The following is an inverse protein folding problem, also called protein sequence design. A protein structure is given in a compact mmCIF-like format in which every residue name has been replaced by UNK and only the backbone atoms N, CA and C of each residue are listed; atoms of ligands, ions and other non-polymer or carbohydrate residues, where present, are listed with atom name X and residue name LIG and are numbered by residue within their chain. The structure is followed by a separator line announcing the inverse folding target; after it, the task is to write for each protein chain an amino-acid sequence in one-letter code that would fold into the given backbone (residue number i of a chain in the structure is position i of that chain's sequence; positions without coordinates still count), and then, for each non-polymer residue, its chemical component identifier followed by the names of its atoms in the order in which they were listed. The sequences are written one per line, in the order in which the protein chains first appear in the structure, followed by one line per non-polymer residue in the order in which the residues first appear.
data_IF_246509889975
#
_entry.id   IF_246509889975
#
_cell.length_a   1.000
_cell.length_b   1.000
_cell.length_c   1.000
_cell.angle_alpha   90.00
_cell.angle_beta   90.00
_cell.angle_gamma   90.00
#
_symmetry.space_group_name_H-M   'P 1'
#
loop_
_entity.id
_entity.type
_entity.pdbx_description
1 polymer ?
#
# COMPACT_ATOMS: atom_id res chain seq x y z
N UNK A 1 15.54 -15.70 -49.27
CA UNK A 1 16.61 -16.12 -48.00
C UNK A 1 16.74 -14.67 -47.84
N UNK A 2 16.65 -13.89 -46.94
CA UNK A 2 16.45 -12.88 -46.36
C UNK A 2 16.26 -12.58 -44.98
N UNK A 3 16.93 -12.97 -44.17
CA UNK A 3 16.93 -12.87 -42.43
C UNK A 3 17.07 -11.45 -41.85
N UNK A 4 15.45 -10.95 -42.15
CA UNK A 4 15.36 -9.57 -40.83
C UNK A 4 15.19 -9.82 -39.77
N UNK A 5 16.66 -9.87 -39.13
CA UNK A 5 17.05 -9.51 -38.15
C UNK A 5 16.30 -7.99 -37.19
N UNK A 6 15.07 -8.50 -36.62
CA UNK A 6 14.42 -7.21 -35.70
C UNK A 6 15.47 -6.52 -35.27
N UNK A 7 15.83 -5.81 -35.42
CA UNK A 7 16.89 -4.67 -34.47
C UNK A 7 15.83 -3.89 -33.45
N UNK A 8 15.43 -4.75 -32.71
CA UNK A 8 14.40 -4.00 -31.30
C UNK A 8 15.78 -3.35 -30.80
N UNK A 9 16.56 -2.18 -30.42
CA UNK A 9 16.89 -1.26 -29.43
C UNK A 9 16.17 -1.14 -28.28
N UNK A 10 15.88 -1.61 -27.11
CA UNK A 10 15.47 -0.84 -26.07
C UNK A 10 15.45 0.77 -25.68
N UNK A 11 14.77 1.37 -26.68
CA UNK A 11 14.79 2.61 -25.81
C UNK A 11 15.07 2.86 -24.39
N UNK A 12 16.16 3.81 -24.09
CA UNK A 12 16.44 3.91 -22.66
C UNK A 12 15.71 5.05 -21.93
N UNK A 13 14.70 4.19 -20.82
CA UNK A 13 13.59 5.38 -20.15
C UNK A 13 14.58 5.82 -19.56
N UNK A 14 14.73 6.98 -19.13
CA UNK A 14 15.15 8.13 -18.31
C UNK A 14 14.42 7.96 -17.24
N UNK A 15 14.64 7.39 -15.78
CA UNK A 15 14.00 8.07 -14.83
C UNK A 15 13.37 9.59 -13.99
N UNK A 16 11.90 9.72 -14.33
CA UNK A 16 11.50 10.78 -14.00
C UNK A 16 11.42 11.46 -13.05
N UNK A 17 12.38 12.64 -12.50
CA UNK A 17 12.46 12.87 -10.79
C UNK A 17 10.84 13.30 -9.94
N UNK A 18 9.94 13.73 -11.06
CA UNK A 18 8.47 13.79 -11.19
C UNK A 18 7.84 13.00 -10.69
N UNK A 19 8.08 11.52 -10.68
CA UNK A 19 7.30 10.45 -10.44
C UNK A 19 8.21 9.69 -9.47
N UNK A 20 9.35 10.23 -9.12
CA UNK A 20 10.23 9.49 -7.84
C UNK A 20 10.38 8.13 -8.48
N UNK A 21 11.04 7.96 -9.53
CA UNK A 21 11.48 6.55 -9.94
C UNK A 21 12.76 6.20 -9.80
N UNK A 22 12.26 4.92 -8.73
CA UNK A 22 13.97 4.27 -8.89
C UNK A 22 13.65 2.61 -9.42
N UNK A 23 14.18 2.14 -10.50
CA UNK A 23 13.73 1.37 -10.85
C UNK A 23 14.77 0.45 -10.33
N UNK A 24 14.13 -0.71 -9.64
CA UNK A 24 14.57 -2.58 -9.33
C UNK A 24 15.34 -3.22 -10.50
N UNK A 25 16.17 -3.73 -10.27
CA UNK A 25 17.23 -4.15 -10.95
C UNK A 25 18.04 -5.75 -10.16
N UNK A 26 18.07 -5.96 -9.03
CA UNK A 26 18.48 -6.76 -8.40
C UNK A 26 17.84 -7.98 -8.58
N UNK A 27 18.50 -9.15 -9.15
CA UNK A 27 17.68 -10.14 -9.36
C UNK A 27 17.20 -11.05 -8.28
N UNK A 28 18.44 -11.14 -7.21
CA UNK A 28 18.11 -12.03 -5.81
C UNK A 28 16.89 -11.31 -4.97
N UNK A 29 16.57 -10.12 -5.00
CA UNK A 29 15.60 -9.11 -4.26
C UNK A 29 14.12 -9.45 -4.99
N UNK A 30 14.24 -9.11 -6.64
CA UNK A 30 13.57 -9.86 -7.39
C UNK A 30 12.47 -11.14 -7.12
N UNK A 31 13.34 -11.96 -7.16
CA UNK A 31 13.30 -13.03 -6.87
C UNK A 31 12.07 -13.33 -5.15
N UNK A 32 13.34 -12.93 -4.09
CA UNK A 32 12.45 -12.79 -2.99
C UNK A 32 10.85 -12.00 -2.76
N UNK A 33 10.71 -11.14 -3.87
CA UNK A 33 9.27 -10.54 -3.72
C UNK A 33 8.53 -11.16 -4.52
N UNK A 34 8.68 -12.11 -5.70
CA UNK A 34 7.85 -13.05 -6.37
C UNK A 34 7.49 -14.20 -5.31
N UNK A 35 8.02 -14.51 -4.25
CA UNK A 35 8.05 -15.31 -3.87
C UNK A 35 7.00 -15.19 -2.38
N UNK A 36 7.07 -13.85 -1.70
CA UNK A 36 6.38 -13.35 -0.77
C UNK A 36 5.35 -12.87 -1.68
N UNK A 37 4.72 -12.67 -2.68
CA UNK A 37 3.30 -12.66 -3.65
C UNK A 37 3.10 -14.00 -3.36
N UNK A 38 3.83 -14.83 -3.67
CA UNK A 38 3.54 -16.48 -4.25
C UNK A 38 2.31 -16.61 -5.26
N UNK A 39 2.48 -16.09 -6.40
CA UNK A 39 1.25 -16.29 -7.12
C UNK A 39 0.47 -17.62 -7.33
N UNK A 40 -0.49 -17.84 -7.64
CA UNK A 40 -1.37 -18.55 -7.66
C UNK A 40 -2.06 -19.16 -8.47
N UNK A 41 -3.16 -20.30 -9.10
CA UNK A 41 -4.05 -20.90 -10.43
C UNK A 41 -5.13 -19.91 -10.04
N UNK A 42 -5.24 -18.99 -10.75
CA UNK A 42 -6.95 -17.82 -10.45
C UNK A 42 -6.56 -16.78 -9.94
N UNK A 43 -5.53 -16.36 -9.81
CA UNK A 43 -5.43 -14.97 -8.83
C UNK A 43 -5.73 -14.03 -10.11
N UNK A 44 -5.85 -13.04 -9.69
CA UNK A 44 -6.38 -11.39 -10.13
C UNK A 44 -5.42 -10.76 -9.54
N UNK A 45 -4.04 -10.74 -10.13
CA UNK A 45 -3.20 -9.57 -9.98
C UNK A 45 -3.36 -8.26 -10.30
N UNK A 46 -2.80 -7.44 -9.65
CA UNK A 46 -2.57 -5.77 -9.72
C UNK A 46 -1.16 -5.63 -10.02
N UNK A 47 -0.55 -5.19 -10.68
CA UNK A 47 0.72 -4.30 -10.46
C UNK A 47 0.90 -2.56 -10.26
N UNK A 48 0.80 -1.86 -9.32
CA UNK A 48 0.98 -0.40 -9.55
C UNK A 48 2.60 0.00 -9.77
N UNK A 49 2.47 0.86 -11.04
CA UNK A 49 3.75 1.05 -11.54
C UNK A 49 5.04 0.41 -11.85
N UNK A 50 4.13 -0.51 -12.84
CA UNK A 50 5.25 -1.34 -13.58
C UNK A 50 6.48 -0.82 -13.74
N UNK A 51 6.87 0.40 -14.41
CA UNK A 51 7.98 1.11 -15.07
C UNK A 51 8.12 -0.05 -15.61
N UNK A 52 9.67 -0.01 -15.73
CA UNK A 52 10.27 -0.98 -16.68
C UNK A 52 10.28 -2.76 -16.82
N UNK A 53 8.96 -3.23 -16.20
CA UNK A 53 8.67 -4.23 -15.79
C UNK A 53 9.62 -5.68 -14.87
N UNK A 54 10.18 -4.80 -14.45
CA UNK A 54 11.06 -5.91 -13.55
C UNK A 54 10.54 -6.93 -13.01
N UNK A 55 9.41 -6.63 -12.06
CA UNK A 55 8.61 -7.67 -11.59
C UNK A 55 7.71 -8.45 -12.45
N UNK A 56 7.04 -7.39 -13.30
CA UNK A 56 5.61 -7.82 -14.60
C UNK A 56 6.26 -9.53 -15.04
N UNK A 57 7.73 -9.28 -15.91
CA UNK A 57 8.46 -10.07 -16.59
C UNK A 57 8.25 -11.36 -15.54
N UNK A 58 9.22 -11.69 -14.74
CA UNK A 58 9.46 -12.83 -14.16
C UNK A 58 8.01 -13.33 -13.34
N UNK A 59 7.13 -12.81 -13.12
CA UNK A 59 5.93 -12.56 -12.71
C UNK A 59 4.60 -13.75 -14.01
N UNK A 60 4.99 -13.14 -15.02
CA UNK A 60 4.25 -13.35 -15.97
C UNK A 60 5.20 -15.49 -16.33
N UNK A 61 5.80 -15.75 -16.20
CA UNK A 61 6.32 -16.89 -16.46
C UNK A 61 5.94 -17.89 -15.78
N UNK A 62 5.62 -17.15 -14.24
CA UNK A 62 5.12 -18.16 -13.40
C UNK A 62 3.55 -18.19 -13.26
N UNK A 63 2.51 -16.96 -14.17
CA UNK A 63 1.49 -16.91 -14.02
C UNK A 63 0.89 -18.48 -15.00
N UNK A 64 -0.34 -18.51 -13.67
CA UNK A 64 -1.27 -19.58 -14.60
C UNK A 64 -2.26 -19.09 -15.16
N UNK A 65 -2.40 -20.37 -16.32
CA UNK A 65 -3.54 -19.79 -17.28
C UNK A 65 -4.65 -18.83 -17.26
N UNK A 66 -5.09 -19.10 -16.10
CA UNK A 66 -6.72 -18.73 -15.42
C UNK A 66 -6.32 -17.80 -14.88
N UNK A 67 -5.09 -17.08 -14.37
CA UNK A 67 -5.03 -15.74 -13.72
C UNK A 67 -4.92 -14.79 -14.83
N UNK A 68 -4.96 -13.28 -14.20
CA UNK A 68 -5.10 -12.14 -14.79
C UNK A 68 -3.98 -11.23 -14.08
N UNK A 69 -3.34 -10.57 -14.86
CA UNK A 69 -2.10 -9.51 -14.14
C UNK A 69 -2.22 -7.87 -14.84
N UNK A 70 -2.82 -7.16 -13.94
CA UNK A 70 -3.76 -6.19 -14.31
C UNK A 70 -2.17 -5.02 -14.18
N UNK A 71 -2.04 -4.15 -15.01
CA UNK A 71 -0.90 -2.98 -15.09
C UNK A 71 -1.14 -1.96 -14.71
N UNK A 72 -1.14 -1.06 -13.76
CA UNK A 72 -1.87 0.52 -14.02
C UNK A 72 -0.46 1.09 -13.41
N UNK A 73 0.10 2.04 -14.68
CA UNK A 73 0.62 2.69 -14.92
C UNK A 73 0.17 4.02 -15.00
N UNK A 74 0.76 5.45 -14.55
CA UNK A 74 0.52 7.08 -14.76
C UNK A 74 1.68 7.32 -16.22
N UNK A 75 2.72 6.60 -15.94
CA UNK A 75 3.46 7.24 -17.48
C UNK A 75 3.31 6.95 -18.43
N UNK A 76 2.39 7.35 -19.54
CA UNK A 76 1.95 7.23 -20.82
C UNK A 76 3.15 6.58 -21.86
N UNK A 77 4.27 6.53 -21.76
CA UNK A 77 5.31 6.30 -22.33
C UNK A 77 5.57 4.78 -22.18
N UNK A 78 5.47 4.41 -20.84
CA UNK A 78 6.29 3.28 -20.14
C UNK A 78 4.40 2.30 -20.34
N UNK A 79 3.71 3.08 -20.54
CA UNK A 79 2.32 2.05 -20.57
C UNK A 79 2.67 1.86 -21.88
N UNK A 80 2.57 2.83 -22.98
CA UNK A 80 2.98 2.17 -24.29
C UNK A 80 3.74 1.00 -24.52
N UNK A 81 5.38 1.32 -23.95
CA UNK A 81 5.95 0.47 -23.92
C UNK A 81 5.44 -1.47 -23.85
N UNK A 82 4.84 -0.98 -22.66
CA UNK A 82 3.93 -2.08 -22.06
C UNK A 82 3.37 -2.76 -22.50
N UNK A 83 2.31 -2.29 -23.49
CA UNK A 83 1.33 -2.47 -24.70
C UNK A 83 1.84 -3.70 -25.34
N UNK A 84 3.11 -2.88 -26.08
CA UNK A 84 3.75 -3.38 -27.10
C UNK A 84 4.64 -4.54 -26.91
N UNK A 85 5.25 -4.32 -25.72
CA UNK A 85 5.72 -6.08 -24.98
C UNK A 85 4.67 -7.05 -24.75
N UNK A 86 3.60 -6.61 -23.87
CA UNK A 86 2.82 -7.62 -23.61
C UNK A 86 1.79 -7.86 -24.22
N UNK A 87 1.52 -7.41 -25.53
CA UNK A 87 0.36 -7.54 -26.68
C UNK A 87 -0.12 -8.86 -27.06
N UNK A 88 0.70 -9.81 -27.05
CA UNK A 88 0.58 -11.47 -27.50
C UNK A 88 -0.16 -12.55 -26.24
N UNK A 89 -0.06 -11.83 -24.84
CA UNK A 89 -0.57 -12.43 -23.79
C UNK A 89 -1.65 -11.71 -22.79
N UNK A 90 -2.63 -12.70 -23.85
CA UNK A 90 -4.06 -12.52 -23.41
C UNK A 90 -4.07 -12.12 -21.44
N UNK A 91 -3.79 -12.36 -20.44
CA UNK A 91 -3.34 -12.39 -19.73
C UNK A 91 -3.18 -11.23 -18.86
N UNK A 92 -2.39 -10.64 -19.86
CA UNK A 92 -2.03 -9.06 -19.46
C UNK A 92 -2.81 -8.21 -19.95
N UNK A 93 -3.08 -6.88 -19.26
CA UNK A 93 -3.99 -5.78 -19.31
C UNK A 93 -3.36 -4.71 -18.38
N UNK A 94 -3.38 -3.22 -19.75
CA UNK A 94 -2.58 -2.29 -19.41
C UNK A 94 -3.72 -1.28 -18.68
N UNK A 95 -3.56 -1.06 -17.95
CA UNK A 95 -4.35 0.78 -17.85
C UNK A 95 -3.81 1.86 -17.14
N UNK A 96 -4.16 3.04 -17.88
CA UNK A 96 -3.32 4.28 -17.54
C UNK A 96 -4.26 4.84 -16.76
N UNK A 97 -3.86 5.31 -15.92
CA UNK A 97 -4.17 6.37 -14.31
C UNK A 97 -3.16 6.34 -13.34
N UNK A 98 -4.01 7.57 -12.73
CA UNK A 98 -3.45 8.11 -11.48
C UNK A 98 -3.78 7.17 -10.29
N UNK A 99 -3.02 6.30 -9.75
CA UNK A 99 -3.49 4.91 -8.65
C UNK A 99 -4.02 5.53 -7.41
N UNK A 100 -3.64 6.86 -7.18
CA UNK A 100 -4.55 7.66 -6.28
C UNK A 100 -5.95 8.22 -6.39
N UNK A 101 -6.43 8.06 -7.20
CA UNK A 101 -7.93 8.01 -8.05
C UNK A 101 -8.65 7.14 -8.85
N UNK A 102 -7.68 5.99 -8.59
CA UNK A 102 -8.16 4.83 -9.44
C UNK A 102 -9.14 4.10 -8.77
N UNK A 103 -10.23 4.02 -9.34
CA UNK A 103 -11.27 2.41 -8.79
C UNK A 103 -10.73 1.14 -9.07
N UNK A 104 -10.33 0.76 -8.01
CA UNK A 104 -9.83 -0.63 -8.10
C UNK A 104 -10.83 -1.96 -8.46
N UNK A 105 -12.35 -1.51 -7.47
CA UNK A 105 -13.54 -2.49 -8.10
C UNK A 105 -13.35 -2.55 -9.19
N UNK A 106 -13.30 -1.75 -10.05
CA UNK A 106 -13.45 -1.92 -11.94
C UNK A 106 -12.95 -2.93 -12.01
N UNK A 107 -11.54 -3.00 -12.02
CA UNK A 107 -10.71 -4.59 -11.98
C UNK A 107 -11.17 -5.98 -11.88
N UNK A 108 -12.21 -6.01 -11.17
CA UNK A 108 -12.71 -6.92 -10.55
C UNK A 108 -14.04 -7.64 -11.75
N UNK A 109 -13.80 -7.77 -13.28
CA UNK A 109 -14.44 -7.93 -14.53
C UNK A 109 -14.87 -9.02 -13.90
N UNK A 110 -16.04 -9.67 -13.69
CA UNK A 110 -16.63 -10.97 -14.22
C UNK A 110 -16.11 -11.88 -12.90
N UNK A 111 -15.59 -11.44 -12.01
CA UNK A 111 -14.74 -12.39 -10.81
C UNK A 111 -15.20 -11.84 -9.28
N UNK A 112 -16.06 -12.58 -8.16
CA UNK A 112 -15.83 -12.74 -7.10
C UNK A 112 -14.89 -12.63 -6.29
N UNK A 113 -13.24 -13.28 -7.36
CA UNK A 113 -12.40 -13.23 -6.07
C UNK A 113 -11.36 -12.13 -6.31
N UNK A 114 -10.96 -11.77 -4.93
CA UNK A 114 -10.43 -10.50 -4.84
C UNK A 114 -9.28 -10.25 -5.30
N UNK A 115 -8.73 -9.09 -5.50
CA UNK A 115 -7.68 -8.96 -6.16
C UNK A 115 -6.28 -8.91 -5.66
N UNK A 116 -5.32 -9.05 -5.41
CA UNK A 116 -3.87 -9.45 -5.25
C UNK A 116 -3.31 -8.10 -5.46
N UNK A 117 -2.86 -7.10 -4.92
CA UNK A 117 -2.53 -5.23 -5.48
C UNK A 117 -0.78 -5.72 -4.56
N UNK A 118 -0.01 -5.72 -5.73
CA UNK A 118 1.68 -5.35 -5.61
C UNK A 118 2.04 -4.24 -6.23
N UNK A 119 3.13 -3.91 -5.85
CA UNK A 119 4.31 -2.96 -6.92
C UNK A 119 5.73 -2.23 -6.19
N UNK A 120 6.17 -1.49 -6.78
CA UNK A 120 7.20 -0.48 -5.61
C UNK A 120 6.69 0.51 -5.92
N UNK A 121 6.37 1.26 -5.02
CA UNK A 121 5.64 2.48 -4.89
C UNK A 121 6.36 3.59 -5.19
N UNK A 122 6.30 4.53 -5.68
CA UNK A 122 7.37 6.00 -5.21
C UNK A 122 6.80 6.36 -3.78
N UNK A 123 7.69 6.81 -3.47
CA UNK A 123 7.95 7.38 -1.73
C UNK A 123 7.00 8.22 -1.67
N UNK A 124 7.12 9.26 -2.42
CA UNK A 124 6.01 10.47 -2.25
C UNK A 124 4.47 10.59 -2.33
N UNK A 125 4.03 9.65 -2.75
CA UNK A 125 2.56 8.95 -2.91
C UNK A 125 2.43 7.68 -2.14
N UNK A 126 3.03 7.09 -1.15
CA UNK A 126 2.66 5.38 -1.19
C UNK A 126 2.03 5.11 0.40
N UNK A 127 1.64 6.42 1.30
CA UNK A 127 1.19 6.52 2.11
C UNK A 127 -0.41 7.06 1.78
N UNK A 128 -0.66 7.98 0.94
CA UNK A 128 -1.80 8.23 0.49
C UNK A 128 -2.43 7.34 -0.42
N UNK A 129 -1.81 6.64 -0.83
CA UNK A 129 -2.40 5.20 -2.23
C UNK A 129 -2.80 4.09 -1.04
N UNK A 130 -1.89 3.81 0.10
CA UNK A 130 -1.96 2.61 0.66
C UNK A 130 -3.27 3.22 1.24
N UNK A 131 -3.81 4.21 1.83
CA UNK A 131 -4.81 4.91 2.57
C UNK A 131 -6.10 4.44 1.56
N UNK A 132 -5.77 5.00 0.56
CA UNK A 132 -6.86 4.72 -0.96
C UNK A 132 -7.13 3.25 -0.62
N UNK A 133 -6.50 2.33 -1.10
CA UNK A 133 -6.20 1.10 -1.05
C UNK A 133 -7.44 0.75 -0.21
N UNK A 134 -6.56 0.71 0.83
CA UNK A 134 -7.35 0.00 2.41
C UNK A 134 -8.85 0.73 2.49
N UNK A 135 -8.98 1.80 2.07
CA UNK A 135 -10.39 2.58 1.88
C UNK A 135 -11.34 1.52 0.72
N UNK A 136 -10.89 1.46 -0.37
CA UNK A 136 -11.56 0.28 -1.02
C UNK A 136 -11.61 -1.23 -0.68
N UNK A 137 -10.56 -1.68 0.17
CA UNK A 137 -10.39 -2.83 0.12
C UNK A 137 -11.92 -3.09 1.36
N UNK A 138 -12.14 -2.30 2.63
CA UNK A 138 -12.86 -2.25 4.11
C UNK A 138 -13.99 -1.98 3.93
N UNK A 139 -14.36 0.18 3.25
CA UNK A 139 -15.19 0.45 3.48
C UNK A 139 -16.12 0.55 2.44
N UNK A 140 -16.09 -0.05 1.45
CA UNK A 140 -16.43 0.14 -0.23
C UNK A 140 -17.82 -0.69 0.12
N UNK A 141 -18.43 -0.44 -0.15
CA UNK A 141 -20.17 -1.25 -0.66
C UNK A 141 -19.73 -2.66 -0.95
N UNK A 142 -18.74 -2.73 -1.86
CA UNK A 142 -18.10 -4.03 -2.83
C UNK A 142 -16.37 -4.49 -1.32
N UNK A 143 -16.76 -4.59 -0.69
CA UNK A 143 -15.68 -4.94 0.66
C UNK A 143 -15.16 -6.38 0.09
N UNK A 144 -13.98 -6.58 0.60
CA UNK A 144 -13.35 -7.37 -0.03
C UNK A 144 -12.54 -7.47 -1.06
N UNK A 145 -12.80 -6.51 -1.85
CA UNK A 145 -12.33 -6.16 -3.35
C UNK A 145 -10.52 -6.41 -3.10
N UNK A 146 -10.01 -6.21 -2.08
CA UNK A 146 -8.51 -6.75 -2.22
C UNK A 146 -8.36 -7.62 -0.89
N UNK A 147 -7.29 -9.18 -1.41
CA UNK A 147 -7.20 -9.70 -0.24
C UNK A 147 -5.90 -9.73 -0.14
N UNK A 148 -5.07 -9.12 -0.31
CA UNK A 148 -3.75 -9.06 0.14
C UNK A 148 -2.78 -8.04 -0.81
N UNK A 149 -2.00 -7.24 -0.12
CA UNK A 149 -1.05 -6.36 -1.11
C UNK A 149 0.40 -6.46 -0.67
N UNK A 150 1.23 -6.14 -1.35
CA UNK A 150 2.77 -6.73 -1.38
C UNK A 150 3.63 -4.97 -1.85
N UNK A 151 4.25 -4.53 -0.94
CA UNK A 151 4.01 -3.12 -1.69
C UNK A 151 5.77 -3.10 -0.80
N UNK A 152 6.98 -2.91 -1.71
CA UNK A 152 8.25 -1.77 -1.79
C UNK A 152 7.70 -0.53 -1.25
N UNK A 153 8.84 -0.08 -0.26
CA UNK A 153 8.06 1.24 0.79
C UNK A 153 9.82 1.64 1.33
N UNK A 154 9.66 2.86 1.83
CA UNK A 154 10.69 3.44 2.58
C UNK A 154 10.69 2.24 3.85
N UNK A 155 11.96 2.37 4.45
CA UNK A 155 11.90 1.11 5.76
C UNK A 155 11.37 1.58 6.71
N UNK A 156 11.53 2.70 6.63
CA UNK A 156 10.99 4.09 7.90
C UNK A 156 9.66 4.09 7.72
N UNK A 157 8.56 4.00 6.74
CA UNK A 157 7.54 3.52 6.61
C UNK A 157 6.77 2.67 7.12
N UNK A 158 7.39 1.63 6.65
CA UNK A 158 7.08 0.10 6.79
C UNK A 158 7.53 0.12 8.49
N UNK A 159 8.33 0.67 9.28
CA UNK A 159 8.46 0.18 10.94
C UNK A 159 7.34 1.31 11.38
N UNK A 160 7.04 2.81 11.26
CA UNK A 160 5.82 3.19 11.03
C UNK A 160 4.40 2.24 11.22
N UNK A 161 4.41 2.07 10.59
CA UNK A 161 3.13 1.28 10.11
C UNK A 161 3.19 -0.17 10.80
N UNK A 162 4.22 -0.90 10.87
CA UNK A 162 4.19 -1.99 12.31
C UNK A 162 4.49 -1.62 13.41
N UNK A 163 4.40 -0.41 13.87
CA UNK A 163 4.83 0.13 15.40
C UNK A 163 3.67 -0.36 16.38
N UNK A 164 4.24 -0.78 17.28
CA UNK A 164 2.94 -1.06 18.32
C UNK A 164 3.13 -0.23 19.50
N UNK A 165 1.85 0.04 20.09
CA UNK A 165 1.53 0.93 20.97
C UNK A 165 3.16 1.21 21.99
N UNK A 166 3.36 2.32 22.49
CA UNK A 166 4.57 2.83 23.57
C UNK A 166 5.69 2.77 22.73
N UNK A 167 5.82 2.60 21.26
CA UNK A 167 7.07 2.56 20.42
C UNK A 167 7.33 3.65 20.13
N UNK A 168 8.91 4.63 19.57
CA UNK A 168 8.81 5.77 19.57
C UNK A 168 8.52 5.79 17.60
N UNK A 169 8.18 5.14 17.08
CA UNK A 169 7.46 5.35 15.56
C UNK A 169 6.01 5.03 15.65
N UNK A 170 5.33 4.79 17.10
CA UNK A 170 3.47 4.70 16.84
C UNK A 170 3.22 6.11 17.10
N UNK A 171 2.42 6.52 16.01
CA UNK A 171 1.45 7.25 15.62
C UNK A 171 0.60 7.13 14.46
N UNK A 172 0.24 8.34 13.83
CA UNK A 172 -1.51 8.26 13.13
C UNK A 172 -1.05 6.94 12.05
N UNK A 173 0.25 7.08 11.44
CA UNK A 173 0.39 5.94 10.13
C UNK A 173 -0.12 4.73 10.68
N UNK A 174 0.19 4.28 12.21
CA UNK A 174 0.41 2.89 12.23
C UNK A 174 -0.72 2.63 13.06
N UNK A 175 -1.58 3.19 13.71
CA UNK A 175 -3.38 3.10 13.95
C UNK A 175 -4.09 3.00 12.95
N UNK A 176 -3.89 3.85 11.87
CA UNK A 176 -5.04 3.91 10.82
C UNK A 176 -4.52 2.51 9.72
N UNK A 177 -3.45 2.56 9.53
CA UNK A 177 -3.22 1.20 9.04
C UNK A 177 -3.55 -0.07 9.56
N UNK A 178 -3.07 -0.38 11.02
CA UNK A 178 -3.61 -1.42 11.74
C UNK A 178 -4.68 -1.43 12.02
N UNK A 179 -5.58 -0.27 12.06
CA UNK A 179 -7.18 0.06 12.00
C UNK A 179 -7.54 -0.93 10.93
N UNK A 180 -7.13 -1.02 10.33
CA UNK A 180 -8.14 -1.38 8.60
C UNK A 180 -7.42 -2.81 8.18
N UNK A 181 -6.26 -3.18 8.69
CA UNK A 181 -5.35 -4.56 8.06
C UNK A 181 -4.29 -5.37 9.08
N UNK A 182 -4.07 -6.13 8.93
CA UNK A 182 -2.60 -6.53 9.16
C UNK A 182 -1.78 -6.30 9.09
N UNK A 183 -0.47 -6.12 9.60
CA UNK A 183 1.03 -5.22 8.74
C UNK A 183 2.08 -6.46 9.21
N UNK A 184 2.82 -6.80 7.85
CA UNK A 184 3.98 -7.80 8.11
C UNK A 184 5.04 -7.46 7.55
N UNK A 185 5.64 -7.15 8.35
CA UNK A 185 7.38 -6.53 7.46
C UNK A 185 8.01 -7.69 7.05
N UNK A 186 8.54 -7.70 6.03
CA UNK A 186 8.85 -8.71 5.19
C UNK A 186 10.76 -9.48 5.27
N UNK A 187 11.13 -8.51 4.95
CA UNK A 187 12.36 -7.89 4.54
C UNK A 187 12.83 -6.75 4.28
N UNK A 188 14.26 -6.62 4.16
CA UNK A 188 14.73 -5.04 3.32
C UNK A 188 15.46 -5.15 2.45
N UNK A 189 15.68 -4.09 1.64
CA UNK A 189 15.88 -3.91 0.28
C UNK A 189 16.96 -3.02 0.42
N UNK A 190 18.30 -3.49 0.38
CA UNK A 190 19.46 -1.81 -0.25
C UNK A 190 18.98 -1.11 -1.33
N UNK A 191 19.73 -0.03 -1.39
CA UNK A 191 19.43 1.30 -1.75
C UNK A 191 20.35 0.33 -3.38
N UNK A 192 21.31 -0.45 -3.43
CA UNK A 192 22.07 -0.82 -4.74
C UNK A 192 21.18 -1.65 -5.32
N UNK A 193 20.00 -2.03 -5.14
CA UNK A 193 18.91 -3.26 -5.75
C UNK A 193 18.72 -2.28 -6.79
N UNK A 194 18.87 -0.50 -7.12
CA UNK A 194 17.98 0.38 -7.38
C UNK A 194 18.67 0.88 -8.79
N UNK A 195 18.10 1.46 -9.74
CA UNK A 195 18.73 2.58 -10.42
C UNK A 195 17.81 3.67 -11.09
N UNK A 196 17.83 4.99 -10.48
CA UNK A 196 19.22 5.25 -9.64
C UNK A 196 18.67 4.93 -8.06
N UNK A 197 19.96 4.55 -7.49
CA UNK A 197 19.83 4.44 -6.13
C UNK A 197 19.27 5.41 -5.33
N UNK A 198 17.95 4.90 -4.24
CA UNK A 198 17.42 5.88 -3.60
C UNK A 198 18.53 6.40 -2.13
N UNK A 199 18.56 6.93 -1.55
CA UNK A 199 19.00 7.46 -0.07
C UNK A 199 18.99 6.94 0.69
N UNK A 200 17.94 6.09 1.13
CA UNK A 200 17.49 4.85 2.30
C UNK A 200 17.02 3.94 1.89
N UNK A 201 17.30 3.10 2.90
CA UNK A 201 16.45 1.55 2.66
C UNK A 201 15.16 1.35 2.96
N UNK A 202 14.75 0.51 1.56
CA UNK A 202 13.58 -0.10 1.29
C UNK A 202 13.24 -1.13 2.25
N UNK A 203 11.36 -1.39 2.24
CA UNK A 203 11.38 -3.03 2.75
C UNK A 203 10.14 -3.13 1.97
N UNK A 204 10.10 -4.51 2.16
CA UNK A 204 8.43 -5.33 1.76
C UNK A 204 7.67 -5.49 2.87
N UNK A 205 6.54 -5.15 2.80
CA UNK A 205 5.62 -5.02 3.51
C UNK A 205 4.29 -6.01 3.02
N UNK A 206 4.10 -6.52 3.69
CA UNK A 206 2.65 -7.79 3.29
C UNK A 206 1.25 -6.64 4.36
N UNK A 207 0.32 -6.36 3.69
CA UNK A 207 -1.08 -5.47 4.10
C UNK A 207 -1.98 -6.87 3.82
N UNK A 208 -2.65 -7.06 4.75
CA UNK A 208 -3.80 -8.20 4.87
C UNK A 208 -4.51 -7.66 5.22
N UNK A 209 -6.11 -6.83 4.54
CA UNK A 209 -7.26 -6.12 5.03
C UNK A 209 -8.22 -7.23 5.56
N UNK A 210 -8.42 -6.31 6.67
CA UNK A 210 -9.33 -7.49 7.74
C UNK A 210 -11.06 -7.87 6.45
N UNK A 211 -11.39 -8.95 6.78
CA UNK A 211 -12.59 -9.08 6.09
C UNK A 211 -14.00 -8.08 7.22
N UNK A 212 -13.11 -8.42 8.06
CA UNK A 212 -14.76 -7.68 9.42
C UNK A 212 -13.80 -7.08 10.06
N UNK A 213 -13.68 -5.18 10.70
CA UNK A 213 -12.95 -5.02 11.45
C UNK A 213 -12.96 -5.61 13.06
N UNK A 214 -12.19 -5.75 13.30
CA UNK A 214 -12.03 -6.21 14.60
C UNK A 214 -12.64 -5.32 15.50
N UNK A 215 -12.41 -4.23 15.23
CA UNK A 215 -12.39 -2.76 15.89
C UNK A 215 -13.60 -1.93 15.13
N UNK A 216 -15.09 -1.80 15.34
CA UNK A 216 -15.64 -0.81 14.32
C UNK A 216 -15.81 0.56 15.25
N UNK A 217 -15.35 1.87 14.69
CA UNK A 217 -15.44 3.06 14.46
C UNK A 217 -16.76 3.24 13.90
N UNK A 218 -17.95 3.93 14.59
CA UNK A 218 -19.47 4.00 14.09
C UNK A 218 -18.76 4.87 12.86
N UNK A 219 -17.78 5.99 12.53
CA UNK A 219 -17.58 7.12 11.75
C UNK A 219 -16.26 6.63 11.97
N UNK A 220 -15.46 6.20 10.85
CA UNK A 220 -13.94 6.50 10.30
C UNK A 220 -13.26 7.17 10.34
N UNK A 221 -13.87 8.76 9.65
CA UNK A 221 -13.83 9.86 9.41
C UNK A 221 -13.51 10.37 10.73
N UNK A 222 -14.26 10.06 11.78
CA UNK A 222 -14.51 10.57 13.12
C UNK A 222 -12.70 10.37 14.29
N UNK A 223 -13.01 8.50 13.81
CA UNK A 223 -11.77 8.33 14.59
C UNK A 223 -10.27 8.91 13.88
N UNK A 224 -10.07 8.89 12.57
CA UNK A 224 -8.80 9.81 11.70
C UNK A 224 -8.62 11.21 12.33
N UNK A 225 -10.05 11.72 12.17
CA UNK A 225 -9.93 13.06 13.30
C UNK A 225 -9.40 13.16 14.38
N UNK A 226 -9.63 12.45 15.36
CA UNK A 226 -9.23 11.77 16.76
C UNK A 226 -7.88 11.55 17.04
N UNK A 227 -7.44 10.56 16.13
CA UNK A 227 -6.07 10.47 16.14
C UNK A 227 -5.18 11.39 15.39
N UNK A 228 -5.41 11.78 14.58
CA UNK A 228 -4.59 13.18 13.78
C UNK A 228 -4.62 14.12 15.03
N UNK A 229 -5.50 14.49 15.62
CA UNK A 229 -5.87 15.95 17.11
C UNK A 229 -4.74 14.92 18.15
N UNK A 230 -4.72 14.07 18.45
CA UNK A 230 -4.17 13.55 19.34
C UNK A 230 -2.48 13.41 19.23
N UNK A 231 -1.86 12.89 17.66
CA UNK A 231 -0.57 13.09 17.72
C UNK A 231 -0.16 14.40 17.26
N UNK A 232 -0.93 15.78 16.80
CA UNK A 232 -0.69 17.17 16.18
C UNK A 232 0.30 17.48 17.19
N UNK A 233 0.03 17.35 18.54
CA UNK A 233 1.15 18.07 19.60
C UNK A 233 1.71 16.58 20.30
N UNK A 234 2.64 15.71 19.74
CA UNK A 234 3.55 14.20 20.36
C UNK A 234 3.80 14.20 22.20
N UNK A 235 4.36 15.03 22.46
CA UNK A 235 4.68 15.36 24.07
C UNK A 235 3.44 15.61 24.91
N UNK A 236 2.40 16.23 23.88
CA UNK A 236 1.64 16.61 25.54
C UNK A 236 0.63 15.62 25.90
N UNK A 237 -0.04 15.47 26.67
CA UNK A 237 -1.25 14.77 27.29
C UNK A 237 -2.53 14.59 26.79
N UNK A 238 -3.01 13.51 26.33
CA UNK A 238 -4.40 12.53 25.38
C UNK A 238 -4.75 13.85 25.68
N UNK A 239 -5.86 14.57 27.06
CA UNK A 239 -6.44 15.68 27.08
C UNK A 239 -6.23 17.23 26.29
N UNK A 240 -4.96 17.66 26.26
CA UNK A 240 -4.19 18.58 25.75
C UNK A 240 -4.38 18.39 23.93
N UNK A 241 -4.02 17.23 23.51
CA UNK A 241 -4.04 16.76 21.78
C UNK A 241 -5.92 16.91 21.94
N UNK A 242 -6.98 16.32 21.89
CA UNK A 242 -7.67 16.48 21.84
C UNK A 242 -8.65 17.52 22.50
N UNK A 243 -8.35 18.26 23.46
CA UNK A 243 -9.43 19.47 23.97
C UNK A 243 -10.43 20.25 23.27
N UNK A 244 -9.75 19.71 22.21
CA UNK A 244 -11.38 21.12 20.77
C UNK A 244 -12.12 19.81 20.31
N UNK A 245 -12.13 18.55 21.09
CA UNK A 245 -12.68 17.31 20.55
C UNK A 245 -13.31 16.93 21.78
N UNK A 246 -12.78 16.73 23.02
CA UNK A 246 -13.22 15.88 23.97
C UNK A 246 -12.99 16.57 25.40
N UNK A 247 -13.91 16.37 26.52
CA UNK A 247 -13.06 17.22 27.70
C UNK A 247 -12.45 15.93 28.76
N UNK A 248 -11.60 16.48 29.36
CA UNK A 248 -10.80 15.46 30.61
C UNK A 248 -12.19 14.48 31.34
N UNK A 249 -13.19 15.11 31.45
CA UNK A 249 -14.30 14.57 32.47
C UNK A 249 -15.33 13.41 31.82
N UNK A 250 -14.84 13.52 30.25
CA UNK A 250 -15.50 12.78 29.31
C UNK A 250 -14.93 11.58 29.01
N UNK A 251 -13.28 11.95 28.59
CA UNK A 251 -12.30 10.75 28.84
C UNK A 251 -12.46 9.76 30.04
N UNK A 252 -12.83 10.54 31.29
CA UNK A 252 -12.90 9.48 32.71
C UNK A 252 -13.84 9.02 32.65
N UNK A 253 -15.43 8.93 32.21
CA UNK A 253 -16.29 8.70 32.07
C UNK A 253 -16.36 7.28 30.75
N UNK A 254 -15.32 7.08 29.87
CA UNK A 254 -15.34 6.06 29.47
C UNK A 254 -13.78 5.60 29.38
N UNK A 255 -13.58 5.57 30.70
CA UNK A 255 -12.15 5.19 31.40
C UNK A 255 -10.74 5.26 30.88
N UNK A 256 -10.82 6.72 30.46
CA UNK A 256 -9.30 6.76 29.37
C UNK A 256 -8.78 7.84 30.45
N UNK A 257 -7.30 7.58 31.29
CA UNK A 257 -6.51 8.63 31.75
C UNK A 257 -6.41 9.81 30.91
N UNK A 258 -7.15 11.03 31.20
CA UNK A 258 -6.49 12.30 30.39
C UNK A 258 -4.96 12.66 30.57
N UNK A 259 -4.31 12.25 31.78
CA UNK A 259 -2.83 12.62 31.57
C UNK A 259 -1.87 11.69 31.22
N UNK A 260 -2.41 10.19 30.44
CA UNK A 260 -1.71 9.69 29.04
C UNK A 260 -1.00 10.61 28.33
N UNK A 261 0.19 10.19 27.34
CA UNK A 261 0.38 10.49 25.93
C UNK A 261 -0.05 9.27 24.79
N UNK A 262 -0.89 9.90 23.74
CA UNK A 262 -1.30 9.40 22.70
C UNK A 262 -0.47 8.58 22.03
N UNK A 263 0.91 8.00 22.55
CA UNK A 263 1.45 7.32 22.20
C UNK A 263 1.57 5.75 22.64
N UNK A 264 1.11 6.12 24.08
CA UNK A 264 0.92 5.01 25.09
C UNK A 264 -0.69 4.00 24.54
N UNK A 265 -1.56 4.74 23.87
CA UNK A 265 -2.70 4.25 23.78
C UNK A 265 -2.80 3.15 23.01
N UNK A 266 -3.77 1.94 23.13
CA UNK A 266 -3.69 0.90 22.13
C UNK A 266 -5.40 1.57 20.79
N UNK A 267 -5.29 0.95 19.63
CA UNK A 267 -6.33 1.14 18.49
C UNK A 267 -8.14 1.47 19.16
N UNK A 268 -8.08 0.11 20.24
CA UNK A 268 -9.54 -0.05 20.91
C UNK A 268 -9.90 1.44 21.77
N UNK A 269 -9.10 1.88 22.21
CA UNK A 269 -9.03 3.69 23.08
C UNK A 269 -8.92 4.31 22.12
N UNK A 270 -8.52 4.37 20.58
CA UNK A 270 -8.97 5.67 20.09
C UNK A 270 -9.94 5.62 19.35
N UNK A 271 -10.79 4.11 19.06
CA UNK A 271 -11.57 3.77 18.64
C UNK A 271 -13.02 3.98 19.31
N UNK A 272 -12.80 3.83 21.29
CA UNK A 272 -13.87 3.60 22.05
C UNK A 272 -13.94 5.85 22.42
N UNK A 273 -12.93 6.29 22.17
CA UNK A 273 -12.66 7.71 22.34
C UNK A 273 -13.44 8.66 20.93
N UNK A 274 -13.24 7.72 19.63
CA UNK A 274 -14.20 8.08 18.24
C UNK A 274 -15.67 8.04 18.98
N UNK A 275 -16.23 6.93 19.12
CA UNK A 275 -17.40 6.42 19.33
C UNK A 275 -18.28 7.43 20.33
N UNK A 276 -17.59 7.52 21.20
CA UNK A 276 -17.78 8.60 22.44
C UNK A 276 -18.41 10.01 22.22
N UNK A 277 -17.46 10.59 20.77
CA UNK A 277 -18.23 11.85 20.10
C UNK A 277 -19.84 11.71 19.14
N UNK A 278 -20.37 11.91 19.40
CA UNK A 278 -21.46 12.42 18.83
C UNK A 278 -21.94 13.56 18.24
#
# INVERSE_FOLDING_TARGET
MTDSESNYQPVSHTARKRFGQNFLQDASVIYNILRAIGPSSGDHLVEIGPGQAALTKPLIEQLAKNSSLKLLEIDRDLASQLTAQFAHDDRVSIHIGDALDFDFTTLRENTDKPLRVFGNLPYNISTPLIFHLLEQATVSPAANVISDMHFMLQREVVDRMAAPPGSKTYGRLSIMTQYYCQVEPLFDVPPEAFTPQPKVMSAIVRLLPYKDLPLKADQPKVLDKVVRAAFSQRRKTIRNGLRDLISAEQLEAINVDPGVRAETLDIATFVNIANSLK
#
